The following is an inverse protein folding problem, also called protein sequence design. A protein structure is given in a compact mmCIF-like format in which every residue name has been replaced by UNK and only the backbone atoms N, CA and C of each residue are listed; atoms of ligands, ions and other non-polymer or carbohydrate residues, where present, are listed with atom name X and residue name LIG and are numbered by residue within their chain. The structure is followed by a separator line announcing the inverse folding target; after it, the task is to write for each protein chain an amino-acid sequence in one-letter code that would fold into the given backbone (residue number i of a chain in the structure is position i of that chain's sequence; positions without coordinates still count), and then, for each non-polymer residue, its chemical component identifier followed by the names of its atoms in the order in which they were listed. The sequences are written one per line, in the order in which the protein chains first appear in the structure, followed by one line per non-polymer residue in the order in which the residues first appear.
data_IF_778839438658
#
_entry.id   IF_778839438658
#
_cell.length_a   1.000
_cell.length_b   1.000
_cell.length_c   1.000
_cell.angle_alpha   90.00
_cell.angle_beta   90.00
_cell.angle_gamma   90.00
#
_symmetry.space_group_name_H-M   'P 1'
#
loop_
_entity.id
_entity.type
_entity.pdbx_description
1 polymer ?
#
# COMPACT_ATOMS: atom_id res chain seq x y z
N UNK A 1 16.53 9.18 28.73
CA UNK A 1 16.89 10.50 28.16
C UNK A 1 16.06 12.07 28.55
N UNK A 2 15.97 12.73 28.86
CA UNK A 2 15.60 14.01 28.90
C UNK A 2 16.24 14.98 28.59
N UNK A 3 15.35 16.11 27.42
CA UNK A 3 15.56 16.75 26.62
C UNK A 3 14.65 18.17 26.93
N UNK A 4 15.28 19.12 27.00
CA UNK A 4 14.47 20.42 27.35
C UNK A 4 14.54 21.47 25.91
N UNK A 5 14.38 21.71 25.41
CA UNK A 5 14.02 22.95 24.18
C UNK A 5 13.70 24.26 24.02
N UNK A 6 13.86 24.90 24.44
CA UNK A 6 12.74 26.13 24.19
C UNK A 6 12.12 26.83 23.17
N UNK A 7 10.77 26.79 23.18
CA UNK A 7 9.68 26.99 22.03
C UNK A 7 10.07 27.98 20.99
N UNK A 8 10.58 28.79 21.50
CA UNK A 8 11.23 29.72 20.57
C UNK A 8 12.36 29.16 19.48
N UNK A 9 12.68 28.25 19.82
CA UNK A 9 14.26 27.65 19.13
C UNK A 9 13.54 26.75 18.15
N UNK A 10 12.50 26.41 18.38
CA UNK A 10 11.50 25.51 17.51
C UNK A 10 11.04 26.19 16.04
N UNK A 11 11.96 25.36 14.93
CA UNK A 11 11.25 25.67 13.70
C UNK A 11 9.95 25.17 13.41
N UNK A 12 8.88 25.63 13.13
CA UNK A 12 7.89 24.94 12.66
C UNK A 12 7.37 24.77 11.14
N UNK A 13 8.13 25.85 10.32
CA UNK A 13 8.38 25.71 8.97
C UNK A 13 9.88 26.20 8.75
N UNK A 14 10.20 25.82 7.34
CA UNK A 14 11.81 26.47 7.43
C UNK A 14 12.52 27.90 7.48
N UNK A 15 11.29 28.48 7.60
CA UNK A 15 11.30 29.98 7.66
C UNK A 15 10.90 30.85 9.31
N UNK A 16 9.91 29.71 10.24
CA UNK A 16 9.65 30.31 10.69
C UNK A 16 9.46 29.93 12.18
N UNK A 17 9.65 30.37 13.07
CA UNK A 17 10.25 29.91 14.59
C UNK A 17 8.24 30.02 15.05
N UNK A 18 8.35 29.03 16.39
CA UNK A 18 7.10 28.75 16.92
C UNK A 18 6.26 30.33 17.61
N UNK A 19 5.46 30.58 17.51
CA UNK A 19 5.03 31.66 18.05
C UNK A 19 3.21 31.27 18.59
N UNK A 20 3.39 31.56 19.94
CA UNK A 20 2.24 31.11 20.35
C UNK A 20 1.02 31.41 19.92
N UNK A 21 0.65 32.59 19.53
CA UNK A 21 -0.40 33.28 18.74
C UNK A 21 -0.60 32.77 17.85
N UNK A 22 -0.06 32.11 16.65
CA UNK A 22 -0.25 31.39 15.79
C UNK A 22 -0.39 29.79 15.65
N UNK A 23 0.64 28.85 16.62
CA UNK A 23 0.43 27.88 16.85
C UNK A 23 0.44 27.08 17.67
N UNK A 24 -0.44 26.10 17.98
CA UNK A 24 -0.62 25.04 19.33
C UNK A 24 0.48 24.26 19.64
N UNK A 25 0.57 23.87 21.10
CA UNK A 25 1.30 23.01 21.65
C UNK A 25 1.10 21.98 20.73
N UNK A 26 -0.16 21.30 19.87
CA UNK A 26 0.05 20.09 19.16
C UNK A 26 0.75 19.92 18.13
N UNK A 27 0.74 21.56 17.43
CA UNK A 27 1.54 21.79 16.29
C UNK A 27 3.01 21.57 16.63
N UNK A 28 3.52 21.95 18.09
CA UNK A 28 5.53 22.01 18.05
C UNK A 28 5.66 20.07 18.47
N UNK A 29 4.49 19.38 19.27
CA UNK A 29 4.30 17.94 18.95
C UNK A 29 4.83 17.32 17.65
N UNK A 30 3.77 17.53 16.92
CA UNK A 30 3.69 17.18 15.66
C UNK A 30 4.93 17.59 14.72
N UNK A 31 5.47 18.84 15.17
CA UNK A 31 6.49 18.96 14.01
C UNK A 31 7.93 18.57 14.96
N UNK A 32 8.25 18.54 15.80
CA UNK A 32 8.91 17.69 16.92
C UNK A 32 9.45 16.33 16.19
N UNK A 33 8.23 15.66 16.35
CA UNK A 33 8.14 14.35 16.14
C UNK A 33 8.20 14.05 14.45
N UNK A 34 8.14 15.50 13.49
CA UNK A 34 8.35 15.35 12.59
C UNK A 34 10.10 15.13 11.85
N UNK A 35 10.74 15.87 12.90
CA UNK A 35 11.86 16.08 12.42
C UNK A 35 12.55 14.55 13.10
N UNK A 36 12.29 14.25 14.08
CA UNK A 36 13.10 13.01 15.16
C UNK A 36 13.00 11.58 13.88
N UNK A 37 11.75 11.59 13.01
CA UNK A 37 11.74 10.99 12.43
C UNK A 37 10.98 9.51 13.16
N UNK A 38 11.80 8.70 12.63
CA UNK A 38 11.74 7.04 13.23
C UNK A 38 11.88 6.65 14.89
N UNK A 39 12.46 7.69 15.21
CA UNK A 39 12.84 7.50 16.77
C UNK A 39 11.90 8.72 17.72
N UNK A 40 11.17 9.28 16.68
CA UNK A 40 9.35 9.86 17.22
C UNK A 40 9.09 9.08 17.73
N UNK A 41 9.04 7.58 17.50
CA UNK A 41 7.75 6.77 18.04
C UNK A 41 8.82 6.46 19.73
N UNK A 42 9.58 6.99 19.92
CA UNK A 42 10.15 6.26 21.37
C UNK A 42 10.01 7.65 22.31
N UNK A 43 9.41 8.82 21.72
CA UNK A 43 9.66 10.10 22.48
C UNK A 43 8.40 10.50 22.99
N UNK A 44 8.22 11.18 24.12
CA UNK A 44 7.34 11.54 25.07
C UNK A 44 7.45 12.66 25.00
N UNK A 45 6.62 13.56 24.81
CA UNK A 45 7.14 15.02 24.17
C UNK A 45 5.53 15.88 25.21
N UNK A 46 6.35 16.69 25.97
CA UNK A 46 5.16 17.52 27.01
C UNK A 46 5.83 19.03 26.62
N UNK A 47 4.68 19.63 26.38
CA UNK A 47 4.84 20.95 26.46
C UNK A 47 4.31 22.14 27.42
N UNK A 48 5.47 22.72 28.49
CA UNK A 48 4.60 23.44 29.17
C UNK A 48 5.44 24.97 29.31
N UNK A 49 5.54 25.34 30.25
CA UNK A 49 5.99 26.98 30.59
C UNK A 49 7.22 27.51 29.60
N UNK A 50 6.68 27.25 28.26
CA UNK A 50 7.24 27.39 26.98
C UNK A 50 8.75 26.51 26.62
N UNK A 51 8.69 25.64 27.11
CA UNK A 51 9.24 24.40 26.76
C UNK A 51 9.17 23.14 25.72
N UNK A 52 9.26 22.66 25.08
CA UNK A 52 9.43 21.03 25.02
C UNK A 52 10.36 20.59 25.80
N UNK A 53 9.43 19.72 26.37
CA UNK A 53 10.39 18.43 26.91
C UNK A 53 10.44 17.10 26.51
N UNK A 54 11.27 16.38 26.65
CA UNK A 54 11.04 15.09 25.08
C UNK A 54 11.48 14.05 26.25
N UNK A 55 10.75 13.10 26.22
CA UNK A 55 11.42 12.35 27.70
C UNK A 55 11.03 10.67 26.73
N UNK A 56 12.65 9.98 26.15
CA UNK A 56 12.90 8.88 25.11
C UNK A 56 11.85 7.82 26.28
N UNK A 57 11.49 7.16 26.29
CA UNK A 57 10.30 6.21 26.65
C UNK A 57 11.66 4.68 26.64
N UNK A 58 11.54 3.89 27.84
CA UNK A 58 12.48 2.94 28.18
C UNK A 58 12.79 2.30 26.82
N UNK A 59 12.79 2.10 25.59
CA UNK A 59 13.60 1.83 24.91
C UNK A 59 14.87 2.04 24.50
N UNK A 60 15.96 1.72 25.11
CA UNK A 60 17.18 1.86 25.13
C UNK A 60 17.41 1.24 23.49
N UNK A 61 18.68 2.19 23.01
CA UNK A 61 18.96 2.58 21.83
C UNK A 61 19.26 0.89 21.73
N UNK A 62 19.70 -0.22 22.20
CA UNK A 62 19.59 -1.38 22.30
C UNK A 62 18.27 -2.35 22.15
N UNK A 63 17.24 -1.96 22.87
CA UNK A 63 15.94 -2.44 22.85
C UNK A 63 15.54 -2.26 21.21
N UNK A 64 15.54 -0.95 20.78
CA UNK A 64 14.96 -0.29 19.97
C UNK A 64 15.32 -0.94 17.94
N UNK A 65 17.06 -1.46 18.26
CA UNK A 65 17.63 -2.02 17.45
C UNK A 65 17.32 -3.64 17.66
N UNK A 66 17.41 -4.19 18.65
CA UNK A 66 16.44 -5.69 18.99
C UNK A 66 15.39 -5.65 17.86
N UNK A 67 14.46 -5.19 18.29
CA UNK A 67 13.11 -4.90 17.72
C UNK A 67 13.10 -4.67 16.59
N UNK A 68 14.06 -3.79 15.37
CA UNK A 68 13.93 -3.76 14.13
C UNK A 68 14.71 -4.75 13.57
N UNK A 69 15.49 -5.55 14.14
CA UNK A 69 16.25 -7.01 13.60
C UNK A 69 15.00 -7.96 13.75
N UNK A 70 14.34 -7.79 14.72
CA UNK A 70 13.09 -8.97 14.86
C UNK A 70 12.04 -8.38 13.80
N UNK A 71 11.46 -6.56 13.22
CA UNK A 71 11.08 -6.51 12.18
C UNK A 71 11.46 -6.92 10.98
N UNK A 72 12.75 -6.99 10.60
CA UNK A 72 13.46 -7.75 9.95
C UNK A 72 12.90 -9.52 9.27
N UNK A 73 13.61 -10.08 10.56
CA UNK A 73 13.55 -11.34 10.68
C UNK A 73 11.98 -11.84 10.91
N UNK A 74 11.15 -11.29 11.26
CA UNK A 74 9.51 -11.30 11.09
C UNK A 74 9.52 -11.23 9.35
N UNK A 75 10.08 -10.43 8.54
CA UNK A 75 9.70 -10.09 7.36
C UNK A 75 10.07 -11.55 6.61
N UNK A 76 11.11 -11.65 7.26
CA UNK A 76 11.93 -13.18 6.07
C UNK A 76 11.02 -14.24 6.72
N UNK A 77 10.40 -14.73 7.84
CA UNK A 77 10.11 -15.61 8.26
C UNK A 77 8.59 -16.12 7.39
N UNK A 78 7.71 -14.73 7.24
CA UNK A 78 6.69 -14.23 6.61
C UNK A 78 7.33 -14.76 5.05
N UNK A 79 7.77 -14.31 4.63
CA UNK A 79 8.79 -14.96 2.60
C UNK A 79 8.68 -16.48 2.79
N UNK A 80 8.93 -17.02 3.91
CA UNK A 80 8.92 -18.32 4.33
C UNK A 80 8.18 -19.22 4.44
N UNK A 81 6.46 -18.60 4.69
CA UNK A 81 5.71 -19.28 4.71
C UNK A 81 5.55 -19.17 6.42
N UNK A 82 6.92 -19.05 7.18
CA UNK A 82 6.45 -19.51 8.59
C UNK A 82 5.99 -18.42 9.30
N UNK A 83 4.29 -18.11 9.08
CA UNK A 83 3.45 -17.08 9.36
C UNK A 83 3.41 -17.07 10.95
N UNK A 84 3.28 -18.02 11.64
CA UNK A 84 3.02 -18.11 13.43
C UNK A 84 4.22 -17.75 13.62
N UNK A 85 5.75 -18.10 13.50
CA UNK A 85 6.70 -17.18 13.98
C UNK A 85 6.88 -15.66 13.51
N UNK A 86 6.59 -15.55 12.34
CA UNK A 86 6.16 -13.82 11.41
C UNK A 86 5.77 -13.03 12.46
N UNK A 87 4.33 -13.83 12.59
CA UNK A 87 3.43 -13.04 13.81
C UNK A 87 3.64 -12.87 15.36
N UNK A 88 4.58 -13.69 15.69
CA UNK A 88 5.15 -13.92 16.90
C UNK A 88 6.13 -12.66 17.17
N UNK A 89 6.95 -12.34 15.99
CA UNK A 89 8.11 -11.36 16.21
C UNK A 89 7.69 -10.12 15.79
N UNK A 90 6.57 -9.92 14.97
CA UNK A 90 6.03 -8.55 15.10
C UNK A 90 5.14 -8.28 16.06
N UNK A 91 4.83 -9.36 16.54
CA UNK A 91 4.04 -8.24 18.37
C UNK A 91 5.16 -8.32 19.50
N UNK A 92 6.29 -8.62 19.27
CA UNK A 92 7.35 -8.67 20.02
C UNK A 92 7.91 -7.19 20.16
N UNK A 93 8.19 -6.72 18.07
CA UNK A 93 8.27 -5.45 18.07
C UNK A 93 7.00 -4.66 18.10
N UNK A 94 6.26 -4.83 18.44
CA UNK A 94 4.82 -3.78 18.86
C UNK A 94 4.87 -4.12 20.31
N UNK A 95 5.48 -4.54 20.94
CA UNK A 95 5.68 -4.75 22.48
C UNK A 95 6.81 -3.43 23.36
N UNK A 96 7.74 -3.04 22.12
CA UNK A 96 8.50 -2.01 22.53
C UNK A 96 8.16 -0.86 21.77
N UNK A 97 8.13 -1.21 20.35
CA UNK A 97 7.34 -0.17 19.32
C UNK A 97 6.14 -0.11 19.06
N UNK A 98 5.35 0.52 19.75
CA UNK A 98 3.68 0.21 19.62
C UNK A 98 3.10 1.04 18.30
N UNK A 99 4.28 2.11 17.94
CA UNK A 99 3.01 2.46 16.81
C UNK A 99 3.99 1.70 15.24
N UNK A 100 4.51 0.97 15.28
CA UNK A 100 5.77 0.84 14.18
C UNK A 100 4.17 -0.23 13.01
N UNK A 101 3.99 1.08 12.11
CA UNK A 101 3.51 0.65 11.05
C UNK A 101 3.92 -0.33 10.46
N UNK A 102 5.03 -0.57 9.94
CA UNK A 102 5.16 -1.88 9.23
C UNK A 102 4.95 -2.98 9.87
N UNK A 103 5.48 -3.30 10.99
CA UNK A 103 5.17 -4.46 11.90
C UNK A 103 3.37 -4.76 11.82
N UNK A 104 2.77 -3.48 12.05
CA UNK A 104 1.45 -3.95 11.96
C UNK A 104 1.02 -4.44 10.43
N UNK A 105 1.13 -3.67 9.72
CA UNK A 105 1.37 -3.88 8.02
C UNK A 105 1.58 -5.40 7.86
N UNK A 106 2.50 -6.11 8.40
CA UNK A 106 3.04 -7.33 8.33
C UNK A 106 2.57 -8.27 8.55
N UNK A 107 1.78 -7.97 10.47
CA UNK A 107 1.02 -8.76 10.71
C UNK A 107 -0.24 -8.69 10.08
N UNK A 108 -0.42 -8.17 9.71
CA UNK A 108 -2.34 -7.92 9.07
C UNK A 108 -1.80 -8.76 7.66
N UNK A 109 -0.54 -8.65 6.79
CA UNK A 109 -0.86 -9.55 5.93
C UNK A 109 -0.78 -11.15 6.47
N UNK A 110 0.11 -11.68 7.43
CA UNK A 110 0.55 -12.37 7.80
C UNK A 110 -0.97 -12.87 8.70
N UNK A 111 -1.89 -12.54 8.75
CA UNK A 111 -3.82 -12.80 9.16
C UNK A 111 -3.89 -13.14 7.84
N UNK A 112 -3.73 -12.01 6.86
CA UNK A 112 -4.44 -12.62 5.65
C UNK A 112 -4.54 -13.92 4.61
N UNK A 113 -3.02 -14.05 4.99
CA UNK A 113 -2.39 -15.56 4.50
C UNK A 113 -2.84 -16.48 5.13
N UNK A 114 -3.39 -16.58 6.77
CA UNK A 114 -3.67 -17.33 7.55
C UNK A 114 -4.97 -18.00 7.20
N UNK A 115 -5.87 -16.59 6.32
CA UNK A 115 -7.24 -16.79 6.07
C UNK A 115 -8.15 -15.89 7.51
N UNK A 116 -7.29 -15.28 8.19
CA UNK A 116 -8.40 -14.66 9.12
C UNK A 116 -8.28 -13.23 8.86
N UNK A 117 -9.22 -12.74 8.07
CA UNK A 117 -9.54 -11.66 7.29
C UNK A 117 -10.03 -10.96 8.47
N UNK A 118 -10.83 -11.21 9.13
CA UNK A 118 -11.58 -9.87 10.51
C UNK A 118 -10.27 -9.55 11.07
N UNK A 119 -9.21 -10.41 11.50
CA UNK A 119 -8.08 -9.82 12.37
C UNK A 119 -7.31 -8.99 11.37
N UNK A 120 -6.86 -9.11 10.44
CA UNK A 120 -6.18 -8.22 8.99
C UNK A 120 -6.51 -7.44 8.68
N UNK A 121 -8.31 -6.92 8.56
CA UNK A 121 -8.90 -6.11 8.47
C UNK A 121 -9.15 -5.24 9.50
N UNK A 122 -8.92 -5.15 11.03
CA UNK A 122 -9.08 -4.64 11.86
C UNK A 122 -7.58 -4.03 12.08
N UNK A 123 -6.60 -4.54 11.77
CA UNK A 123 -5.06 -4.32 11.83
C UNK A 123 -5.13 -2.97 10.68
N UNK A 124 -5.75 -3.28 9.68
CA UNK A 124 -5.31 -2.17 8.44
C UNK A 124 -5.85 -1.16 8.83
N UNK A 125 -7.22 -1.33 9.38
CA UNK A 125 -8.29 0.15 9.80
C UNK A 125 -7.60 0.72 10.97
N UNK A 126 -6.49 -0.32 11.78
CA UNK A 126 -5.88 0.77 13.20
C UNK A 126 -4.37 1.25 12.30
N UNK A 127 -3.87 0.43 11.43
CA UNK A 127 -3.07 1.24 10.40
C UNK A 127 -3.18 2.55 10.08
N UNK A 128 -4.55 3.10 9.51
CA UNK A 128 -5.00 3.93 8.81
C UNK A 128 -5.66 5.14 9.62
N UNK A 129 -6.21 4.87 11.11
CA UNK A 129 -6.08 5.87 12.43
C UNK A 129 -4.76 6.51 12.53
N UNK A 130 -3.60 5.87 12.30
CA UNK A 130 -2.46 6.18 12.99
C UNK A 130 -1.90 6.84 11.63
N UNK A 131 -1.96 6.20 10.46
CA UNK A 131 -1.42 7.67 9.41
C UNK A 131 -2.35 7.38 8.05
N UNK A 132 -3.24 8.61 8.46
CA UNK A 132 -4.81 8.13 6.95
C UNK A 132 -4.14 8.02 5.43
N UNK A 133 -2.83 8.13 5.45
CA UNK A 133 -2.13 8.20 4.40
C UNK A 133 -1.38 7.27 3.85
N UNK A 134 -1.85 5.84 4.55
CA UNK A 134 -0.81 4.70 4.38
C UNK A 134 -1.58 3.82 3.51
N UNK A 135 -0.91 3.98 2.37
CA UNK A 135 -0.97 3.69 1.09
C UNK A 135 -1.14 1.82 1.10
N UNK A 136 -1.01 1.17 1.99
CA UNK A 136 -0.91 -0.25 1.75
C UNK A 136 -1.54 -0.81 2.48
N UNK A 137 -2.23 -0.37 3.50
CA UNK A 137 -3.05 -0.84 4.59
C UNK A 137 -4.36 0.07 3.61
N UNK A 138 -4.52 0.97 2.91
CA UNK A 138 -5.87 1.36 2.32
C UNK A 138 -5.78 -0.05 0.97
N UNK A 139 -4.99 -0.21 0.26
CA UNK A 139 -4.93 -1.23 -0.95
C UNK A 139 -5.42 -2.21 -0.47
N UNK A 140 -4.88 -2.50 0.76
CA UNK A 140 -5.36 -3.94 1.38
C UNK A 140 -6.72 -3.88 1.68
N UNK A 141 -7.22 -3.10 2.24
CA UNK A 141 -8.90 -2.73 2.87
C UNK A 141 -9.53 -2.96 1.48
N UNK A 142 -9.18 -2.32 0.43
CA UNK A 142 -9.92 -2.21 -0.66
C UNK A 142 -10.37 -3.77 -1.58
N UNK A 143 -8.67 -4.35 -1.22
CA UNK A 143 -9.02 -5.75 -1.34
C UNK A 143 -9.61 -6.75 -0.93
N UNK A 144 -9.75 -6.55 0.46
CA UNK A 144 -11.03 -7.05 1.62
C UNK A 144 -11.70 -6.87 1.60
N UNK A 145 -12.67 -5.56 0.64
CA UNK A 145 -13.53 -5.22 0.65
C UNK A 145 -14.11 -5.96 -0.37
N UNK A 146 -13.79 -5.73 -1.87
CA UNK A 146 -13.54 -6.66 -3.36
C UNK A 146 -13.87 -8.00 -3.33
N UNK A 147 -12.97 -8.19 -2.53
CA UNK A 147 -12.75 -9.98 -2.64
C UNK A 147 -13.64 -11.04 -1.73
N UNK A 148 -13.30 -10.17 -0.71
CA UNK A 148 -14.22 -11.23 0.88
C UNK A 148 -15.18 -10.79 1.30
N UNK A 149 -16.00 -8.96 1.14
CA UNK A 149 -16.96 -8.84 1.13
C UNK A 149 -17.86 -8.63 -0.28
N UNK A 150 -17.80 -8.51 -1.03
CA UNK A 150 -18.02 -8.44 -2.22
C UNK A 150 -18.79 -6.61 -2.43
N UNK A 151 -17.97 -5.98 -1.38
CA UNK A 151 -18.09 -4.59 -1.31
C UNK A 151 -17.33 -3.84 -2.32
N UNK A 152 -17.89 -3.60 -3.87
CA UNK A 152 -17.26 -3.03 -4.80
C UNK A 152 -16.89 -1.64 -4.37
N UNK A 153 -18.22 -1.11 -4.15
CA UNK A 153 -18.28 0.43 -3.71
C UNK A 153 -17.27 1.00 -2.44
N UNK A 154 -17.40 0.27 -1.33
CA UNK A 154 -15.87 0.49 -0.41
C UNK A 154 -14.81 0.21 -0.94
N UNK A 155 -14.34 -0.78 -1.39
CA UNK A 155 -13.41 -1.19 -2.18
C UNK A 155 -12.77 0.01 -3.86
N UNK A 156 -14.37 0.51 -4.22
CA UNK A 156 -13.46 1.58 -5.25
C UNK A 156 -13.17 3.08 -4.21
N UNK A 157 -14.08 3.21 -3.14
CA UNK A 157 -13.55 4.36 -2.38
C UNK A 157 -12.13 4.26 -1.94
N UNK A 158 -11.47 3.14 -1.75
CA UNK A 158 -10.14 3.10 -0.58
C UNK A 158 -8.90 3.14 -2.11
N UNK A 159 -9.29 2.78 -3.24
CA UNK A 159 -8.70 2.88 -4.29
C UNK A 159 -8.58 3.96 -4.63
N UNK A 160 -9.54 4.64 -5.18
CA UNK A 160 -9.52 6.06 -5.17
C UNK A 160 -8.54 6.94 -4.82
N UNK A 161 -9.24 7.26 -3.78
CA UNK A 161 -8.14 7.46 -2.28
C UNK A 161 -6.55 7.44 -2.69
N UNK A 162 -6.64 5.93 -2.53
CA UNK A 162 -5.09 5.48 -3.18
C UNK A 162 -4.13 6.33 -4.03
N UNK A 163 -5.30 6.36 -5.24
CA UNK A 163 -5.01 6.65 -6.77
C UNK A 163 -4.48 8.54 -7.21
N UNK A 164 -5.49 8.99 -6.29
CA UNK A 164 -5.48 10.16 -6.22
C UNK A 164 -3.97 11.07 -5.27
N UNK A 165 -3.17 10.05 -4.74
CA UNK A 165 -2.04 10.30 -3.80
C UNK A 165 -0.51 9.52 -4.52
N UNK A 166 -0.84 8.57 -5.24
CA UNK A 166 0.02 8.10 -6.05
C UNK A 166 -0.43 7.79 -7.25
N UNK A 167 -0.44 8.90 -8.11
CA UNK A 167 -1.21 8.42 -9.65
C UNK A 167 -0.28 7.48 -10.72
N UNK A 168 0.63 7.56 -10.40
CA UNK A 168 1.96 6.84 -11.08
C UNK A 168 1.65 5.37 -10.77
N UNK A 169 1.21 4.67 -9.29
CA UNK A 169 0.83 3.72 -9.05
C UNK A 169 0.60 2.28 -9.82
N UNK A 170 1.04 2.30 -11.12
CA UNK A 170 0.55 1.32 -11.92
C UNK A 170 -0.30 -0.08 -11.34
N UNK A 171 -0.06 -0.64 -10.58
CA UNK A 171 -0.53 -1.71 -9.80
C UNK A 171 -1.70 -1.35 -9.40
N UNK A 172 -1.80 -0.44 -8.11
CA UNK A 172 -3.35 0.25 -8.15
C UNK A 172 -3.87 0.34 -9.01
N UNK A 173 -3.54 1.12 -9.83
CA UNK A 173 -4.39 1.43 -11.25
C UNK A 173 -4.91 0.39 -11.93
N UNK A 174 -4.34 -0.82 -12.18
CA UNK A 174 -4.48 -1.94 -12.56
C UNK A 174 -5.71 -2.79 -11.66
N UNK A 175 -5.11 -2.66 -10.36
CA UNK A 175 -6.26 -3.59 -9.58
C UNK A 175 -7.79 -2.59 -9.60
N UNK A 176 -7.39 -1.21 -9.39
CA UNK A 176 -8.86 -0.54 -10.01
C UNK A 176 -9.45 -0.69 -10.79
N UNK A 177 -8.91 -0.79 -11.96
CA UNK A 177 -9.06 -1.12 -13.32
C UNK A 177 -10.29 -2.54 -13.25
N UNK A 178 -9.50 -3.34 -12.87
CA UNK A 178 -10.36 -4.81 -12.97
C UNK A 178 -11.57 -4.77 -11.95
N UNK A 179 -11.64 -4.08 -10.61
CA UNK A 179 -12.80 -3.57 -10.14
C UNK A 179 -13.99 -2.92 -10.81
N UNK A 180 -13.45 -1.92 -11.79
CA UNK A 180 -14.43 -0.89 -12.58
C UNK A 180 -14.83 -1.79 -13.91
N UNK A 181 -14.21 -2.80 -14.20
CA UNK A 181 -14.42 -3.89 -14.85
C UNK A 181 -15.94 -4.93 -14.12
N UNK A 182 -15.50 -5.13 -13.33
CA UNK A 182 -16.25 -6.25 -12.54
C UNK A 182 -17.49 -5.19 -12.45
N UNK A 183 -17.68 -4.31 -12.00
CA UNK A 183 -19.16 -3.28 -11.56
C UNK A 183 -19.54 -2.97 -12.82
N UNK A 184 -19.01 -2.81 -14.04
CA UNK A 184 -19.66 -2.21 -15.59
C UNK A 184 -19.31 -0.86 -15.99
N UNK A 185 -18.25 -0.54 -14.78
CA UNK A 185 -18.28 0.66 -15.25
C UNK A 185 -16.96 1.13 -16.67
N UNK A 186 -16.93 0.18 -17.59
CA UNK A 186 -16.18 -0.25 -18.93
C UNK A 186 -15.09 1.13 -19.06
N UNK A 187 -15.97 2.34 -19.19
CA UNK A 187 -15.02 3.63 -19.29
C UNK A 187 -13.75 3.82 -18.31
N UNK A 188 -14.14 3.68 -17.41
CA UNK A 188 -13.28 4.00 -16.37
C UNK A 188 -12.29 2.99 -15.89
N UNK A 189 -12.35 1.39 -16.35
CA UNK A 189 -12.25 0.53 -16.61
C UNK A 189 -10.54 0.80 -17.45
N UNK A 190 -11.18 1.14 -18.63
CA UNK A 190 -10.21 1.72 -19.93
C UNK A 190 -9.12 2.66 -19.66
N UNK A 191 -9.67 3.45 -18.63
CA UNK A 191 -8.45 4.58 -18.67
C UNK A 191 -7.55 4.25 -17.69
N UNK A 192 -8.00 3.34 -17.02
CA UNK A 192 -7.19 2.87 -15.63
C UNK A 192 -6.17 2.11 -16.11
N UNK A 193 -7.13 0.69 -17.51
CA UNK A 193 -6.03 0.10 -17.80
C UNK A 193 -4.90 0.59 -18.42
N UNK A 194 -5.47 1.18 -19.49
CA UNK A 194 -4.19 2.51 -19.97
C UNK A 194 -3.36 3.25 -19.23
N UNK A 195 -3.76 3.72 -18.13
CA UNK A 195 -2.51 4.28 -17.01
C UNK A 195 -2.04 3.18 -16.21
N UNK A 196 -1.70 2.12 -16.31
CA UNK A 196 -1.49 0.64 -15.30
C UNK A 196 -0.07 0.64 -17.01
N UNK A 197 -0.54 0.03 -17.77
CA UNK A 197 0.13 -0.26 -19.14
C UNK A 197 1.35 1.06 -19.47
N UNK A 198 0.64 1.94 -19.00
CA UNK A 198 1.79 3.50 -19.07
C UNK A 198 2.84 3.57 -18.23
N UNK A 199 2.47 3.19 -16.92
CA UNK A 199 3.01 3.33 -15.70
C UNK A 199 4.00 1.97 -15.27
N UNK A 200 4.39 0.90 -15.88
CA UNK A 200 4.78 -0.16 -15.66
C UNK A 200 4.81 -1.47 -16.57
N UNK A 201 3.40 -1.07 -17.99
CA UNK A 201 4.35 -2.22 -18.28
C UNK A 201 3.30 -3.90 -17.98
N UNK A 202 2.43 -3.85 -17.28
CA UNK A 202 1.77 -4.87 -16.68
C UNK A 202 0.89 -5.92 -17.23
N UNK A 203 1.22 -6.95 -17.66
CA UNK A 203 1.10 -8.09 -18.20
C UNK A 203 -0.83 -8.10 -17.77
N UNK A 204 -1.11 -8.07 -16.69
CA UNK A 204 -2.88 -8.09 -16.37
C UNK A 204 -3.52 -6.81 -16.66
N UNK A 205 -2.92 -5.90 -16.92
CA UNK A 205 -3.46 -4.71 -17.15
C UNK A 205 -4.03 -4.67 -18.95
N UNK A 206 -2.74 -5.32 -19.73
CA UNK A 206 -3.01 -5.62 -21.22
C UNK A 206 -4.17 -6.34 -21.23
N UNK A 207 -3.90 -7.68 -20.50
CA UNK A 207 -4.84 -8.67 -20.29
C UNK A 207 -6.33 -8.06 -20.28
N UNK A 208 -6.82 -7.39 -19.03
CA UNK A 208 -7.92 -7.17 -18.48
C UNK A 208 -8.37 -6.07 -19.59
N UNK A 209 -7.79 -5.20 -20.37
CA UNK A 209 -8.04 -4.39 -21.46
C UNK A 209 -8.24 -5.42 -22.49
N UNK A 210 -7.57 -6.04 -22.85
CA UNK A 210 -8.32 -7.00 -24.06
C UNK A 210 -9.26 -7.58 -23.73
N UNK A 211 -9.84 -7.96 -22.75
CA UNK A 211 -10.87 -8.55 -21.94
C UNK A 211 -11.87 -7.72 -22.12
N UNK A 212 -11.44 -6.31 -21.96
CA UNK A 212 -12.83 -5.56 -22.29
C UNK A 212 -12.94 -5.26 -23.40
N UNK A 213 -12.20 -4.82 -24.29
CA UNK A 213 -12.45 -4.63 -25.15
C UNK A 213 -13.27 -5.56 -26.35
N UNK A 214 -12.81 -7.26 -25.66
CA UNK A 214 -13.47 -8.33 -26.36
C UNK A 214 -15.04 -8.36 -25.76
N UNK A 215 -15.40 -7.22 -24.88
CA UNK A 215 -16.67 -7.70 -23.86
C UNK A 215 -17.50 -6.78 -24.73
N UNK A 216 -17.04 -5.49 -25.25
CA UNK A 216 -17.08 -4.84 -26.04
C UNK A 216 -17.97 -4.77 -27.40
N UNK A 217 -17.15 -5.89 -27.94
CA UNK A 217 -17.05 -5.79 -29.28
C UNK A 217 -16.00 -5.86 -29.95
N UNK A 218 -15.32 -5.20 -29.78
CA UNK A 218 -13.87 -3.95 -30.22
C UNK A 218 -13.01 -5.38 -30.57
N UNK A 219 -13.57 -6.55 -31.34
CA UNK A 219 -12.26 -7.67 -31.53
C UNK A 219 -10.40 -7.23 -31.69
N UNK A 220 -10.74 -6.62 -32.93
CA UNK A 220 -9.58 -6.02 -33.43
C UNK A 220 -8.70 -5.12 -32.58
N UNK A 221 -9.22 -4.75 -31.97
CA UNK A 221 -8.26 -3.70 -30.80
C UNK A 221 -8.23 -4.30 -29.80
N UNK A 222 -8.76 -5.84 -29.18
CA UNK A 222 -8.18 -6.87 -28.27
C UNK A 222 -7.43 -7.10 -28.33
N UNK A 223 -7.56 -7.91 -29.88
CA UNK A 223 -6.33 -8.39 -30.78
C UNK A 223 -4.96 -7.70 -30.93
N UNK A 224 -5.12 -6.61 -30.98
CA UNK A 224 -4.09 -5.41 -30.63
C UNK A 224 -3.31 -5.11 -29.69
N UNK A 225 -3.88 -5.27 -28.33
CA UNK A 225 -3.80 -4.75 -27.41
C UNK A 225 -2.73 -6.23 -26.82
N UNK A 226 -3.36 -7.57 -26.97
CA UNK A 226 -2.33 -8.51 -26.92
C UNK A 226 -1.07 -8.80 -27.45
N UNK A 227 -1.01 -8.13 -28.98
CA UNK A 227 0.12 -8.27 -29.86
C UNK A 227 1.27 -7.63 -29.21
N UNK A 228 0.80 -6.50 -28.41
CA UNK A 228 1.45 -5.36 -27.85
C UNK A 228 2.30 -5.52 -26.70
N UNK A 229 1.37 -6.30 -25.77
CA UNK A 229 1.54 -6.83 -24.64
C UNK A 229 2.91 -7.74 -25.23
N UNK A 230 2.75 -8.49 -26.71
CA UNK A 230 4.01 -9.62 -26.49
C UNK A 230 4.88 -8.99 -27.30
N UNK A 231 5.06 -7.78 -27.81
CA UNK A 231 6.01 -7.55 -28.53
C UNK A 231 6.95 -6.52 -26.97
N UNK A 232 6.07 -5.67 -26.17
CA UNK A 232 6.33 -5.06 -24.85
C UNK A 232 7.23 -6.12 -23.61
N UNK A 233 6.59 -6.94 -23.34
CA UNK A 233 7.47 -7.77 -22.52
C UNK A 233 7.87 -8.94 -23.12
N UNK A 234 9.35 -9.51 -22.93
CA UNK A 234 9.73 -10.12 -23.44
C UNK A 234 9.11 -11.57 -22.61
N UNK A 235 8.96 -12.71 -23.89
CA UNK A 235 8.71 -14.07 -23.46
C UNK A 235 8.75 -14.60 -22.64
N UNK A 236 10.29 -14.64 -21.93
CA UNK A 236 10.96 -15.83 -21.25
C UNK A 236 10.12 -14.99 -19.74
N UNK A 237 10.20 -13.66 -20.01
CA UNK A 237 9.59 -13.24 -17.81
C UNK A 237 8.09 -13.40 -18.28
N UNK A 238 7.19 -13.61 -19.52
CA UNK A 238 5.83 -13.67 -19.31
C UNK A 238 5.64 -15.08 -18.85
N UNK A 239 6.61 -15.94 -19.74
CA UNK A 239 6.18 -17.99 -19.16
C UNK A 239 6.83 -18.11 -17.94
N UNK A 240 7.63 -17.33 -17.10
CA UNK A 240 8.07 -17.55 -15.67
C UNK A 240 7.52 -16.64 -15.08
N UNK A 241 7.23 -15.02 -15.00
CA UNK A 241 6.67 -15.27 -13.96
C UNK A 241 5.65 -14.10 -14.15
N UNK A 242 4.52 -14.80 -15.17
CA UNK A 242 3.27 -14.67 -15.32
C UNK A 242 3.06 -15.64 -16.26
N UNK A 243 2.97 -16.83 -16.04
CA UNK A 243 2.61 -17.90 -17.19
C UNK A 243 1.09 -18.03 -16.73
N UNK A 244 0.52 -18.18 -15.76
CA UNK A 244 -1.37 -18.07 -15.56
C UNK A 244 -1.73 -17.21 -16.71
N UNK A 245 -1.33 -15.56 -16.43
CA UNK A 245 -2.06 -14.32 -17.52
C UNK A 245 -1.52 -14.68 -18.94
N UNK A 246 -0.32 -15.18 -19.39
CA UNK A 246 0.71 -15.31 -20.50
C UNK A 246 -0.43 -16.66 -21.17
N UNK A 247 -0.96 -17.65 -20.65
CA UNK A 247 -1.46 -18.62 -21.27
C UNK A 247 -2.62 -17.93 -21.52
N UNK A 248 -3.58 -17.51 -20.45
CA UNK A 248 -4.81 -17.06 -20.68
C UNK A 248 -4.68 -15.88 -22.45
N UNK A 249 -3.77 -15.28 -21.97
CA UNK A 249 -4.03 -13.84 -23.44
C UNK A 249 -3.69 -15.01 -24.42
N UNK A 250 -2.65 -15.55 -24.57
CA UNK A 250 -2.60 -16.80 -25.61
C UNK A 250 -3.75 -17.42 -26.29
N UNK A 251 -4.81 -17.68 -25.37
CA UNK A 251 -5.61 -18.73 -25.64
C UNK A 251 -6.62 -17.38 -26.56
N UNK A 252 -7.18 -16.31 -25.61
CA UNK A 252 -7.97 -15.33 -26.18
C UNK A 252 -7.19 -14.81 -27.32
N UNK A 253 -5.70 -14.98 -27.80
CA UNK A 253 -5.56 -13.88 -29.12
C UNK A 253 -5.81 -15.14 -30.44
N UNK A 254 -5.75 -16.81 -29.61
CA UNK A 254 -6.04 -17.58 -30.46
C UNK A 254 -7.16 -17.63 -31.11
N UNK A 255 -8.32 -17.09 -30.21
CA UNK A 255 -9.66 -17.19 -30.50
C UNK A 255 -9.79 -16.20 -31.29
N UNK A 256 -9.61 -14.99 -30.51
CA UNK A 256 -9.33 -13.53 -32.17
C UNK A 256 -9.30 -14.04 -33.08
N UNK A 257 -7.86 -14.41 -33.40
CA UNK A 257 -7.41 -14.65 -34.80
C UNK A 257 -7.93 -15.68 -35.69
N UNK A 258 -8.98 -16.88 -34.95
CA UNK A 258 -9.91 -17.49 -35.73
C UNK A 258 -11.15 -16.64 -36.00
N UNK A 259 -11.65 -16.04 -34.98
CA UNK A 259 -12.84 -15.42 -35.49
C UNK A 259 -13.01 -14.09 -36.51
N UNK A 260 -11.83 -13.54 -36.51
CA UNK A 260 -11.78 -12.67 -37.66
C UNK A 260 -11.59 -13.11 -39.01
N UNK A 261 -11.65 -14.75 -39.16
CA UNK A 261 -11.52 -15.41 -40.68
C UNK A 261 -12.80 -15.72 -41.55
N UNK A 262 -13.78 -15.42 -40.72
CA UNK A 262 -15.63 -15.75 -40.87
C UNK A 262 -16.29 -14.11 -40.98
#
# INVERSE_FOLDING_TARGET
MKISIPLTDIMIAPDKRFDPAEYTEQDVIIRIKKLYGVIAEVMDIVVDGGMAHIEFRDATPEKHKEAMEKLHKGIEEAQKGQLVKALNLFKEVLAVIPENLDARRNMARAYMELNNIEKAKKIFQEVLQLNPTDHGAAISLGNIYARNENNLDVAAFFYDLCLQHHPEDAMLACNYAALMLEKGEFQKAEVLFKQAIKGGNMPNAYYGLALLYRMDGKLDASKNVLETMFVRIPQQTLAKEYAGIYAEAKNLYSELSKGIKQ
#
